data_IF_093532079547
#
_entry.id   IF_093532079547
#
_cell.length_a   1.000
_cell.length_b   1.000
_cell.length_c   1.000
_cell.angle_alpha   90.00
_cell.angle_beta   90.00
_cell.angle_gamma   90.00
#
_symmetry.space_group_name_H-M   'P 1'
#
loop_
_entity.id
_entity.type
_entity.pdbx_description
1 polymer ?
#
# COMPACT_ATOMS: atom_id res chain seq x y z
N UNK A 1 -10.06 18.37 -18.21
CA UNK A 1 -9.47 17.40 -17.46
C UNK A 1 -8.88 17.87 -16.04
N UNK A 2 -9.82 18.49 -15.60
CA UNK A 2 -9.02 18.92 -14.09
C UNK A 2 -8.41 17.68 -13.06
N UNK A 3 -7.22 17.50 -12.67
CA UNK A 3 -6.48 16.76 -12.04
C UNK A 3 -6.91 16.63 -10.66
N UNK A 4 -8.13 17.09 -10.06
CA UNK A 4 -8.39 17.23 -9.38
C UNK A 4 -8.07 15.42 -8.02
N UNK A 5 -7.11 15.65 -7.28
CA UNK A 5 -7.21 14.60 -6.33
C UNK A 5 -7.25 14.49 -4.80
N UNK A 6 -8.54 14.71 -4.75
CA UNK A 6 -9.34 14.78 -3.16
C UNK A 6 -8.55 13.84 -2.41
N UNK A 7 -8.08 12.79 -2.65
CA UNK A 7 -7.35 11.98 -1.90
C UNK A 7 -6.27 12.06 -1.65
N UNK A 8 -5.37 12.50 -0.44
CA UNK A 8 -3.97 12.75 -0.21
C UNK A 8 -3.85 11.85 1.31
N UNK A 9 -2.09 11.57 0.84
CA UNK A 9 -1.99 10.92 2.20
C UNK A 9 -1.18 12.08 2.91
N UNK A 10 -1.44 11.85 4.43
CA UNK A 10 -1.25 12.36 5.67
C UNK A 10 0.27 12.30 5.93
N UNK A 11 0.64 11.12 5.50
CA UNK A 11 2.23 11.12 5.71
C UNK A 11 3.45 12.00 5.20
N UNK A 12 2.85 12.11 3.95
CA UNK A 12 3.95 12.20 3.13
C UNK A 12 3.56 13.66 1.71
N UNK A 13 2.18 13.96 1.98
CA UNK A 13 1.34 14.62 0.91
C UNK A 13 1.30 14.31 0.00
N UNK A 14 1.48 12.84 -0.41
CA UNK A 14 0.79 12.55 -1.93
C UNK A 14 -0.79 12.46 -2.14
N UNK A 15 -1.20 12.82 -3.45
CA UNK A 15 -2.94 13.20 -3.59
C UNK A 15 -2.55 12.19 -4.74
N UNK A 16 -3.79 11.37 -4.88
CA UNK A 16 -4.30 10.19 -5.25
C UNK A 16 -5.74 10.52 -5.94
N UNK A 17 -6.11 9.95 -7.13
CA UNK A 17 -7.66 10.18 -7.24
C UNK A 17 -8.69 8.97 -6.16
N UNK A 18 -8.63 8.06 -6.10
CA UNK A 18 -9.01 7.67 -5.17
C UNK A 18 -8.96 6.94 -3.59
N UNK A 19 -10.03 6.59 -3.31
CA UNK A 19 -9.33 6.44 -1.62
C UNK A 19 -8.59 5.18 -1.46
N UNK A 20 -9.03 4.12 -2.11
CA UNK A 20 -8.57 2.82 -1.98
C UNK A 20 -6.79 3.06 -2.66
N UNK A 21 -6.39 3.86 -3.72
CA UNK A 21 -5.48 4.17 -3.74
C UNK A 21 -4.51 4.69 -2.72
N UNK A 22 -5.09 6.02 -2.06
CA UNK A 22 -4.59 6.28 -0.61
C UNK A 22 -4.14 5.28 0.49
N UNK A 23 -5.07 4.37 0.62
CA UNK A 23 -4.97 3.46 1.29
C UNK A 23 -4.14 2.28 1.37
N UNK A 24 -4.05 2.20 0.37
CA UNK A 24 -3.07 0.94 -0.60
C UNK A 24 -1.72 1.74 0.06
N UNK A 25 -1.61 3.19 -0.66
CA UNK A 25 0.22 3.85 -0.59
C UNK A 25 0.03 3.96 1.05
N UNK A 26 -0.89 4.15 1.91
CA UNK A 26 -0.48 4.67 3.51
C UNK A 26 0.34 3.24 4.26
N UNK A 27 -0.13 1.93 3.40
CA UNK A 27 0.34 0.66 3.85
C UNK A 27 1.59 0.65 3.49
N UNK A 28 2.19 1.30 2.79
CA UNK A 28 3.98 0.92 2.21
C UNK A 28 4.16 1.96 3.48
N UNK A 29 3.66 3.09 3.97
CA UNK A 29 4.05 3.98 5.01
C UNK A 29 4.38 3.33 6.30
N UNK A 30 3.30 2.53 6.48
CA UNK A 30 3.62 1.63 8.21
C UNK A 30 4.77 0.47 7.55
N UNK A 31 5.30 0.15 6.84
CA UNK A 31 5.51 -1.21 6.25
C UNK A 31 5.04 -2.09 7.24
N UNK A 32 3.62 -2.12 6.87
CA UNK A 32 2.42 -3.00 7.44
C UNK A 32 2.43 -4.10 6.12
N UNK A 33 3.75 -5.72 6.51
CA UNK A 33 3.32 -6.25 5.31
C UNK A 33 2.38 -7.32 6.04
N UNK A 34 0.88 -7.41 6.40
CA UNK A 34 0.72 -7.96 7.19
C UNK A 34 0.75 -9.82 6.35
N UNK A 35 0.91 -9.86 5.36
CA UNK A 35 1.46 -11.57 4.70
C UNK A 35 3.33 -11.72 4.94
N UNK A 36 2.95 -12.83 5.36
CA UNK A 36 4.69 -13.28 6.06
C UNK A 36 4.43 -14.91 5.15
N UNK A 37 5.24 -14.68 4.52
CA UNK A 37 6.18 -16.31 4.75
C UNK A 37 6.07 -17.35 5.83
N UNK A 38 5.57 -18.46 5.88
CA UNK A 38 5.52 -19.36 7.48
C UNK A 38 6.71 -20.17 6.74
N UNK A 39 7.82 -20.00 5.92
CA UNK A 39 8.84 -21.02 6.28
C UNK A 39 10.26 -19.93 6.56
N UNK A 40 9.80 -18.74 5.75
CA UNK A 40 11.35 -18.23 5.45
C UNK A 40 10.78 -16.41 6.75
N UNK A 41 9.59 -16.56 7.39
CA UNK A 41 9.09 -15.16 7.70
C UNK A 41 9.84 -13.83 7.07
N UNK A 42 9.68 -14.08 5.67
CA UNK A 42 9.71 -12.98 4.86
C UNK A 42 8.76 -12.17 4.57
N UNK A 43 7.93 -10.74 4.92
CA UNK A 43 7.16 -10.02 4.92
C UNK A 43 7.00 -9.91 3.61
N UNK A 44 5.40 -9.47 2.78
CA UNK A 44 5.06 -8.89 1.97
C UNK A 44 3.75 -8.47 2.43
N UNK A 45 4.01 -7.34 1.39
CA UNK A 45 2.54 -6.18 1.27
C UNK A 45 1.92 -6.72 0.67
N UNK A 46 1.37 -7.87 -0.35
CA UNK A 46 -0.06 -8.15 -1.26
C UNK A 46 0.24 -9.65 -1.10
N UNK A 47 -0.88 -10.64 -1.18
CA UNK A 47 -0.56 -12.07 -0.61
C UNK A 47 -0.42 -12.60 -2.15
N UNK A 48 -0.70 -12.00 -3.24
CA UNK A 48 -0.39 -12.51 -4.74
C UNK A 48 1.56 -12.70 -4.77
N UNK A 49 2.21 -11.00 -3.86
CA UNK A 49 3.28 -11.20 -4.20
C UNK A 49 4.13 -12.58 -2.91
N UNK A 50 3.35 -12.83 -2.29
CA UNK A 50 3.87 -13.77 -1.13
C UNK A 50 3.75 -15.22 -1.85
N UNK A 51 2.37 -15.17 -2.91
CA UNK A 51 1.89 -16.54 -3.74
C UNK A 51 3.27 -16.92 -4.80
N UNK A 52 4.01 -15.55 -5.61
CA UNK A 52 4.84 -16.11 -6.15
C UNK A 52 6.35 -16.12 -5.27
N UNK A 53 6.51 -15.56 -4.32
CA UNK A 53 7.28 -16.15 -3.70
C UNK A 53 7.72 -17.50 -3.33
#
# INVERSE_FOLDING_TARGET
>A
HTGEKPYHCDICGKSFSSSSEVSAHKRLHSGEKPYHCDICSKPFPRKSALSAH
#
